data_IF_842042703648
#
_entry.id   IF_842042703648
#
_cell.length_a   1.000
_cell.length_b   1.000
_cell.length_c   1.000
_cell.angle_alpha   90.00
_cell.angle_beta   90.00
_cell.angle_gamma   90.00
#
_symmetry.space_group_name_H-M   'P 1'
#
loop_
_entity.id
_entity.type
_entity.pdbx_description
1 polymer ?
#
# COMPACT_ATOMS: atom_id res chain seq x y z
N UNK A 1 6.72 10.11 5.07
CA UNK A 1 6.87 8.76 5.86
C UNK A 1 5.82 7.26 5.57
N UNK A 2 6.36 6.08 5.74
CA UNK A 2 5.36 5.42 5.46
C UNK A 2 5.42 4.23 6.30
N UNK A 3 4.88 3.64 7.09
CA UNK A 3 5.00 2.41 7.78
C UNK A 3 4.23 1.07 6.94
N UNK A 4 4.89 0.02 7.20
CA UNK A 4 4.11 -1.54 6.80
C UNK A 4 4.03 -2.35 7.59
N UNK A 5 2.73 -2.63 8.31
CA UNK A 5 2.81 -4.08 8.58
C UNK A 5 3.48 -5.40 8.26
N UNK A 6 3.77 -5.67 9.44
CA UNK A 6 4.35 -7.59 9.10
C UNK A 6 3.52 -8.06 7.80
N UNK A 7 4.21 -8.45 6.79
CA UNK A 7 3.51 -9.71 6.42
C UNK A 7 2.65 -10.90 6.98
N UNK A 8 1.43 -10.55 6.14
CA UNK A 8 0.43 -11.43 6.37
C UNK A 8 0.73 -13.38 6.78
N UNK A 9 1.12 -13.40 5.71
CA UNK A 9 1.23 -15.05 5.52
C UNK A 9 2.79 -15.14 5.89
N UNK A 10 2.72 -15.86 7.14
CA UNK A 10 3.51 -17.23 8.18
C UNK A 10 3.42 -18.46 8.11
N UNK A 11 4.62 -18.78 7.99
CA UNK A 11 4.54 -20.03 8.37
C UNK A 11 4.61 -21.03 9.52
N UNK A 12 3.48 -20.20 10.33
CA UNK A 12 3.07 -20.68 11.61
C UNK A 12 1.96 -20.78 11.98
N UNK A 13 1.38 -21.87 12.95
CA UNK A 13 -0.29 -21.65 12.80
C UNK A 13 -0.56 -20.06 13.24
N UNK A 14 -2.04 -19.73 12.85
CA UNK A 14 -2.36 -18.73 13.51
C UNK A 14 -4.15 -19.25 13.57
N UNK A 15 -4.59 -18.59 14.53
CA UNK A 15 -6.03 -18.80 14.80
C UNK A 15 -6.40 -17.82 14.08
N UNK A 16 -8.09 -18.07 13.35
CA UNK A 16 -8.36 -17.63 12.50
C UNK A 16 -10.07 -17.79 12.16
N UNK A 17 -11.07 -17.10 11.58
CA UNK A 17 -12.11 -18.13 11.14
C UNK A 17 -12.63 -18.61 10.11
N UNK A 18 -13.57 -19.72 9.64
CA UNK A 18 -13.71 -19.98 7.90
C UNK A 18 -15.12 -18.67 7.66
N UNK A 19 -15.41 -18.90 6.61
CA UNK A 19 -16.45 -17.69 5.76
C UNK A 19 -17.88 -18.07 6.39
N UNK A 20 -18.20 -19.06 7.24
CA UNK A 20 -19.39 -19.45 7.72
C UNK A 20 -19.33 -18.90 9.03
N UNK A 21 -18.07 -18.48 9.91
CA UNK A 21 -17.54 -17.67 11.41
C UNK A 21 -16.84 -18.92 12.16
N UNK A 22 -17.29 -19.87 11.79
CA UNK A 22 -16.49 -20.84 12.29
C UNK A 22 -15.35 -20.75 13.08
N UNK A 23 -14.57 -21.19 14.23
CA UNK A 23 -13.24 -21.29 14.75
C UNK A 23 -12.57 -22.12 14.21
N UNK A 24 -11.02 -21.39 12.98
CA UNK A 24 -10.15 -22.12 12.70
C UNK A 24 -9.22 -22.11 13.27
N UNK A 25 -8.20 -22.72 12.56
CA UNK A 25 -6.32 -22.42 12.09
C UNK A 25 -5.94 -22.59 10.73
N UNK A 26 -4.90 -21.04 10.50
CA UNK A 26 -4.26 -21.22 9.56
C UNK A 26 -3.11 -21.48 9.60
N UNK A 27 -2.40 -22.22 8.46
CA UNK A 27 -1.06 -22.48 8.39
C UNK A 27 -0.89 -21.93 6.85
N UNK A 28 -0.17 -20.95 6.34
CA UNK A 28 0.62 -20.48 5.41
C UNK A 28 1.65 -21.08 4.41
N UNK A 29 1.43 -21.92 3.68
CA UNK A 29 2.53 -22.83 3.00
C UNK A 29 3.03 -22.62 2.03
N UNK A 30 4.77 -22.40 1.72
CA UNK A 30 4.98 -22.06 0.46
C UNK A 30 6.15 -20.46 0.75
N UNK A 31 6.29 -19.97 -0.53
CA UNK A 31 7.63 -19.01 -0.16
C UNK A 31 6.56 -17.58 -0.07
N UNK A 32 6.98 -17.03 0.90
CA UNK A 32 6.48 -15.22 0.89
C UNK A 32 7.02 -14.93 1.19
N UNK A 33 6.95 -13.07 0.96
CA UNK A 33 8.27 -12.31 1.25
C UNK A 33 8.10 -12.15 2.87
N UNK A 34 9.45 -11.86 3.43
CA UNK A 34 10.02 -12.10 4.85
C UNK A 34 9.53 -10.25 5.24
N UNK A 35 9.50 -9.55 4.17
CA UNK A 35 9.01 -8.12 4.64
C UNK A 35 8.79 -7.48 2.99
N UNK A 36 7.49 -7.31 3.67
CA UNK A 36 6.44 -6.52 2.16
C UNK A 36 6.87 -5.27 1.89
N UNK A 37 7.85 -4.65 3.02
CA UNK A 37 8.29 -3.10 2.77
C UNK A 37 8.94 -2.76 1.58
N UNK A 38 10.43 -3.90 1.37
CA UNK A 38 11.05 -3.18 0.24
C UNK A 38 9.89 -3.21 -1.23
N UNK A 39 9.64 -4.61 -1.28
CA UNK A 39 8.75 -4.13 -2.50
C UNK A 39 7.71 -3.05 -2.19
N UNK A 40 7.26 -2.31 -1.01
CA UNK A 40 6.30 -1.28 -1.02
C UNK A 40 7.13 0.06 -1.14
N UNK A 41 8.45 0.34 -0.94
CA UNK A 41 9.03 1.56 -1.36
C UNK A 41 8.56 1.94 -3.15
N UNK A 42 8.88 1.50 -4.23
CA UNK A 42 8.73 1.72 -5.24
C UNK A 42 7.23 2.37 -5.82
N UNK A 43 6.16 1.18 -4.97
CA UNK A 43 5.04 1.63 -5.03
C UNK A 43 4.74 2.78 -4.53
N UNK A 44 5.59 2.83 -2.97
CA UNK A 44 4.79 4.44 -2.40
C UNK A 44 5.36 5.55 -3.68
N UNK A 45 6.78 5.34 -3.66
CA UNK A 45 7.33 6.49 -4.80
C UNK A 45 6.16 6.68 -5.94
N UNK A 46 6.11 5.70 -6.42
CA UNK A 46 5.30 6.08 -7.72
C UNK A 46 3.93 6.66 -7.29
N UNK A 47 3.05 6.22 -6.18
CA UNK A 47 1.93 7.03 -5.72
C UNK A 47 2.01 8.55 -5.38
N UNK A 48 3.47 8.57 -4.55
CA UNK A 48 3.79 9.88 -4.68
C UNK A 48 4.24 10.78 -5.49
N UNK A 49 4.79 10.24 -6.99
CA UNK A 49 4.77 11.21 -8.09
C UNK A 49 3.39 11.21 -9.02
N UNK A 50 2.38 10.41 -8.79
CA UNK A 50 1.05 10.33 -9.37
C UNK A 50 0.28 11.71 -8.94
N UNK A 51 0.18 11.72 -7.42
CA UNK A 51 -0.47 12.53 -6.60
C UNK A 51 0.47 13.52 -7.43
N UNK A 52 1.49 14.12 -6.83
CA UNK A 52 2.35 15.69 -7.36
C UNK A 52 1.71 16.05 -8.78
N UNK A 53 2.34 15.53 -9.93
CA UNK A 53 2.02 15.37 -11.05
C UNK A 53 0.34 15.87 -11.03
N UNK A 54 -0.58 14.62 -10.37
CA UNK A 54 -2.23 15.22 -10.55
C UNK A 54 -2.55 16.90 -10.18
N UNK A 55 -2.02 17.11 -8.80
CA UNK A 55 -2.18 18.51 -8.12
C UNK A 55 -1.43 19.24 -8.64
N UNK A 56 -0.11 19.57 -9.73
CA UNK A 56 0.42 20.97 -10.56
C UNK A 56 -0.61 20.57 -11.66
N UNK A 57 -1.00 19.61 -12.25
CA UNK A 57 -2.18 19.81 -13.15
C UNK A 57 -3.72 20.41 -12.67
N UNK A 58 -4.18 20.25 -11.91
CA UNK A 58 -5.46 21.03 -11.22
C UNK A 58 -4.64 22.47 -10.84
N UNK A 59 -3.34 22.79 -10.37
CA UNK A 59 -3.11 24.03 -10.05
C UNK A 59 -2.55 24.58 -11.38
N UNK A 60 -2.44 23.90 -12.60
CA UNK A 60 -2.12 24.87 -13.71
C UNK A 60 -3.79 24.87 -14.31
N UNK A 61 -4.70 24.24 -13.92
CA UNK A 61 -5.98 24.61 -14.58
C UNK A 61 -6.85 25.26 -13.83
N UNK A 62 -6.79 26.02 -12.66
CA UNK A 62 -7.43 27.12 -11.98
C UNK A 62 -6.25 28.07 -12.32
N UNK A 63 -5.00 28.15 -11.83
CA UNK A 63 -3.98 29.57 -11.63
C UNK A 63 -3.39 29.57 -13.28
N UNK A 64 -3.45 28.74 -14.25
CA UNK A 64 -2.21 28.85 -15.34
C UNK A 64 -2.43 30.57 -15.94
N UNK A 65 -3.26 30.87 -16.18
CA UNK A 65 -3.73 32.07 -16.83
C UNK A 65 -3.69 33.34 -16.13
N UNK A 66 -3.29 33.06 -14.93
CA UNK A 66 -3.80 34.56 -13.55
C UNK A 66 -1.72 35.10 -13.83
N UNK A 67 -1.93 36.41 -14.24
CA UNK A 67 -0.92 37.49 -14.36
C UNK A 67 -0.50 37.44 -12.77
N UNK A 68 1.09 37.54 -12.53
CA UNK A 68 1.00 38.93 -11.02
C UNK A 68 0.51 40.10 -11.67
N UNK A 69 0.30 41.21 -10.49
CA UNK A 69 -0.19 42.35 -11.24
C UNK A 69 1.44 42.83 -10.71
#
# INVERSE_FOLDING_TARGET
>A
RVAFKPTSSIMIHVDTVTREGEASQIITKGRHDPCVGIRGVPVVEAMMALVLADQKLLHRAQCGDVAPD
#
